data_IF_573525767187
#
_entry.id   IF_573525767187
#
_cell.length_a   1.000
_cell.length_b   1.000
_cell.length_c   1.000
_cell.angle_alpha   90.00
_cell.angle_beta   90.00
_cell.angle_gamma   90.00
#
_symmetry.space_group_name_H-M   'P 1'
#
loop_
_entity.id
_entity.type
_entity.pdbx_description
1 polymer ?
#
# COMPACT_ATOMS: atom_id res chain seq x y z
N UNK A 1 6.06 -0.93 32.04
CA UNK A 1 7.48 -1.20 32.55
C UNK A 1 7.65 -3.22 32.77
N UNK A 2 6.96 -3.32 33.69
CA UNK A 2 7.16 -4.61 34.26
C UNK A 2 7.01 -5.59 33.57
N UNK A 3 5.53 -5.15 32.03
CA UNK A 3 5.00 -6.35 31.67
C UNK A 3 6.57 -6.31 30.74
N UNK A 4 6.94 -5.76 29.70
CA UNK A 4 7.85 -5.14 28.81
C UNK A 4 9.30 -6.22 29.24
N UNK A 5 9.80 -5.66 30.53
CA UNK A 5 10.80 -6.04 31.47
C UNK A 5 10.60 -7.86 31.41
N UNK A 6 9.25 -8.26 31.41
CA UNK A 6 9.15 -10.05 31.22
C UNK A 6 8.87 -10.79 30.29
N UNK A 7 9.39 -9.79 28.84
CA UNK A 7 9.39 -10.29 27.64
C UNK A 7 7.86 -10.23 26.97
N UNK A 8 6.83 -9.23 27.70
CA UNK A 8 5.25 -9.46 26.57
C UNK A 8 5.51 -8.54 25.66
N UNK A 9 5.58 -8.44 24.72
CA UNK A 9 5.47 -8.25 23.12
C UNK A 9 4.32 -6.55 22.99
N UNK A 10 4.74 -5.52 22.23
CA UNK A 10 3.53 -5.17 21.62
C UNK A 10 2.49 -5.36 21.00
N UNK A 11 2.58 -6.65 20.66
CA UNK A 11 0.92 -7.17 20.09
C UNK A 11 0.34 -7.69 21.23
N UNK A 12 1.06 -8.08 22.22
CA UNK A 12 0.21 -9.11 23.20
C UNK A 12 -0.30 -7.77 24.26
N UNK A 13 -0.15 -7.04 24.38
CA UNK A 13 0.00 -5.67 25.63
C UNK A 13 -1.08 -4.85 24.41
N UNK A 14 -1.05 -4.65 22.95
CA UNK A 14 -2.12 -3.46 22.57
C UNK A 14 -3.48 -5.13 22.84
N UNK A 15 -3.78 -6.67 22.51
CA UNK A 15 -4.53 -7.05 22.45
C UNK A 15 -5.55 -7.12 24.30
N UNK A 16 -4.13 -6.77 24.79
CA UNK A 16 -5.01 -6.79 26.48
C UNK A 16 -5.60 -5.73 26.57
N UNK A 17 -4.73 -4.84 26.39
CA UNK A 17 -5.55 -2.88 25.54
C UNK A 17 -7.50 -3.32 25.55
N UNK A 18 -7.03 -3.63 24.35
CA UNK A 18 -8.62 -3.98 23.51
C UNK A 18 -9.15 -4.79 24.23
N UNK A 19 -8.99 -6.05 24.70
CA UNK A 19 -9.86 -6.57 25.23
C UNK A 19 -10.63 -5.69 26.74
N UNK A 20 -9.66 -4.93 27.32
CA UNK A 20 -10.10 -4.18 28.61
C UNK A 20 -11.51 -3.07 28.35
N UNK A 21 -10.64 -2.79 27.14
CA UNK A 21 -11.95 -1.68 26.58
C UNK A 21 -13.10 -1.98 26.60
N UNK A 22 -13.00 -3.23 25.82
CA UNK A 22 -14.72 -3.99 25.93
C UNK A 22 -15.43 -4.05 27.35
N UNK A 23 -14.50 -4.45 28.22
CA UNK A 23 -15.14 -4.35 29.33
C UNK A 23 -15.07 -3.00 30.37
N UNK A 24 -14.34 -2.49 30.72
CA UNK A 24 -14.24 -1.34 31.36
C UNK A 24 -14.05 -0.20 30.47
N UNK A 25 -14.56 0.00 29.28
CA UNK A 25 -15.03 1.34 28.51
C UNK A 25 -13.41 1.97 27.82
N UNK A 26 -14.21 2.21 26.36
CA UNK A 26 -13.41 3.46 26.00
C UNK A 26 -12.20 4.43 26.29
N UNK A 27 -12.55 4.90 27.29
CA UNK A 27 -11.57 5.74 28.25
C UNK A 27 -10.42 5.50 28.63
N UNK A 28 -11.08 4.43 29.37
CA UNK A 28 -9.79 3.29 30.18
C UNK A 28 -8.79 2.53 29.28
N UNK A 29 -9.51 2.09 28.30
CA UNK A 29 -8.80 1.47 27.29
C UNK A 29 -7.83 2.58 26.55
N UNK A 30 -8.36 3.57 26.10
CA UNK A 30 -7.39 4.39 25.86
C UNK A 30 -6.41 5.44 26.59
N UNK A 31 -6.35 5.55 27.76
CA UNK A 31 -5.05 5.80 28.88
C UNK A 31 -4.77 4.84 28.82
N UNK A 32 -4.92 3.16 29.22
CA UNK A 32 -4.25 2.36 29.09
C UNK A 32 -2.81 2.31 27.93
N UNK A 33 -3.88 2.68 26.64
CA UNK A 33 -3.04 2.55 25.33
C UNK A 33 -2.09 3.72 25.57
N UNK A 34 -2.09 5.15 25.75
CA UNK A 34 -1.41 6.23 25.90
C UNK A 34 0.08 5.79 26.84
N UNK A 35 -0.14 5.37 28.31
CA UNK A 35 0.69 4.32 28.38
C UNK A 35 1.67 3.62 28.17
N UNK A 36 0.84 2.04 27.39
CA UNK A 36 1.69 1.46 26.59
C UNK A 36 2.25 2.26 25.47
N UNK A 37 2.16 2.83 24.58
CA UNK A 37 2.90 3.49 23.69
C UNK A 37 4.08 4.04 24.21
N UNK A 38 3.88 5.10 25.42
CA UNK A 38 5.07 4.98 26.08
C UNK A 38 6.56 4.40 26.15
N UNK A 39 6.00 3.08 26.40
CA UNK A 39 6.94 2.00 27.22
C UNK A 39 7.17 0.92 26.20
N UNK A 40 6.61 0.99 24.91
CA UNK A 40 6.77 0.41 23.71
C UNK A 40 7.01 0.96 22.75
N UNK A 41 7.19 2.32 22.82
CA UNK A 41 8.19 3.32 21.95
C UNK A 41 9.21 2.61 21.93
N UNK A 42 9.15 2.29 20.09
CA UNK A 42 10.71 1.75 19.87
C UNK A 42 11.44 2.83 20.19
N UNK A 43 12.40 2.53 20.62
CA UNK A 43 13.83 3.86 20.70
C UNK A 43 14.28 3.60 19.14
N UNK A 44 14.38 4.98 18.92
CA UNK A 44 14.84 5.46 17.33
C UNK A 44 16.22 4.95 16.79
N UNK A 45 16.89 4.57 17.92
CA UNK A 45 18.05 4.03 17.69
C UNK A 45 18.15 2.38 16.97
N UNK A 46 17.11 1.46 16.99
CA UNK A 46 16.64 0.16 16.59
C UNK A 46 15.81 -0.32 15.63
N UNK A 47 15.74 1.06 14.95
CA UNK A 47 14.90 1.03 13.64
C UNK A 47 16.07 0.35 12.20
N UNK A 48 16.02 -0.79 11.96
CA UNK A 48 16.24 -0.24 10.13
C UNK A 48 16.31 0.85 9.51
N UNK A 49 17.10 1.16 8.87
CA UNK A 49 17.08 2.24 7.45
C UNK A 49 15.47 2.10 6.86
N UNK A 50 15.08 1.34 5.93
CA UNK A 50 13.99 0.72 5.76
C UNK A 50 12.53 0.98 6.49
N UNK A 51 12.82 0.75 7.84
CA UNK A 51 11.34 1.34 8.36
C UNK A 51 11.28 2.35 8.86
N UNK A 52 12.50 3.25 8.94
CA UNK A 52 12.68 4.64 8.81
C UNK A 52 12.36 5.23 7.83
N UNK A 53 12.23 4.85 6.30
CA UNK A 53 11.83 5.13 5.27
C UNK A 53 10.50 4.89 5.27
N UNK A 54 10.19 3.79 5.51
CA UNK A 54 8.72 3.30 5.11
C UNK A 54 7.88 4.55 6.36
N UNK A 55 8.07 4.57 7.56
CA UNK A 55 7.45 5.37 8.51
C UNK A 55 7.36 7.16 8.12
N UNK A 56 8.36 7.36 7.57
CA UNK A 56 8.65 8.85 6.93
C UNK A 56 7.69 8.69 5.50
N UNK A 57 7.69 7.91 5.08
CA UNK A 57 6.77 7.59 3.96
C UNK A 57 5.13 7.72 4.52
N UNK A 58 4.77 6.85 5.11
CA UNK A 58 3.19 6.68 5.96
C UNK A 58 2.86 8.08 6.46
N UNK A 59 3.90 8.71 7.83
CA UNK A 59 3.50 9.97 7.76
C UNK A 59 3.07 11.24 6.68
N UNK A 60 3.14 10.91 5.47
CA UNK A 60 2.56 11.65 4.28
C UNK A 60 1.45 11.48 3.92
N UNK A 61 0.84 9.97 3.83
CA UNK A 61 -0.62 9.54 3.97
C UNK A 61 -1.79 9.65 4.84
N UNK A 62 -2.75 9.84 4.31
CA UNK A 62 -4.03 9.86 4.89
C UNK A 62 -4.59 8.26 4.96
N UNK A 63 -4.47 7.47 4.00
CA UNK A 63 -5.15 6.23 4.33
C UNK A 63 -4.01 5.54 4.88
N UNK A 64 -4.24 4.15 5.61
CA UNK A 64 -3.24 3.34 6.20
C UNK A 64 -2.69 2.65 4.93
N UNK A 65 -0.84 2.48 5.01
CA UNK A 65 -0.07 1.82 4.19
C UNK A 65 -0.73 0.12 3.78
N UNK A 66 -1.32 -0.13 4.98
CA UNK A 66 -2.08 -1.96 4.90
C UNK A 66 -0.86 -3.18 5.26
N UNK A 67 -1.50 -3.88 5.01
CA UNK A 67 -0.85 -5.01 5.71
C UNK A 67 0.10 -5.73 4.34
N UNK A 68 1.18 -6.58 4.76
CA UNK A 68 2.07 -7.02 2.97
C UNK A 68 1.01 -7.45 1.77
N UNK A 69 1.27 -7.19 0.88
CA UNK A 69 0.53 -7.99 -0.23
C UNK A 69 0.73 -9.18 -0.37
N UNK A 70 0.94 -10.32 0.22
CA UNK A 70 1.30 -11.68 0.31
C UNK A 70 0.68 -12.20 -0.85
N UNK A 71 -0.81 -12.32 -0.92
CA UNK A 71 -1.95 -12.73 -1.70
C UNK A 71 -1.69 -12.23 -3.33
N UNK A 72 -1.05 -11.30 -3.77
CA UNK A 72 -0.48 -11.11 -4.60
C UNK A 72 1.12 -10.63 -4.95
N UNK A 73 1.81 -10.88 -4.05
CA UNK A 73 3.50 -10.97 -4.32
C UNK A 73 3.59 -11.73 -5.49
N UNK A 74 3.43 -12.80 -6.40
CA UNK A 74 3.55 -13.37 -7.74
C UNK A 74 3.67 -12.07 -8.67
N UNK A 75 2.82 -11.44 -8.47
CA UNK A 75 2.65 -10.66 -9.65
C UNK A 75 3.38 -9.19 -9.13
N UNK A 76 4.09 -9.25 -8.52
CA UNK A 76 5.19 -7.92 -8.26
C UNK A 76 6.55 -7.99 -8.22
N UNK A 77 7.36 -7.45 -8.37
CA UNK A 77 8.53 -7.07 -8.35
C UNK A 77 9.07 -6.32 -7.25
N UNK A 78 9.48 -6.71 -5.50
CA UNK A 78 10.19 -5.90 -4.49
C UNK A 78 8.76 -6.22 -3.86
N UNK A 79 8.21 -5.46 -2.39
CA UNK A 79 7.71 -5.03 -1.52
C UNK A 79 6.46 -4.44 -1.60
N UNK A 80 5.59 -4.87 -1.82
CA UNK A 80 3.88 -3.67 -1.68
C UNK A 80 3.24 -3.78 -0.73
N UNK A 81 2.55 -3.34 0.03
CA UNK A 81 1.32 -3.71 1.04
C UNK A 81 -0.09 -2.53 0.53
N UNK A 82 -1.13 -3.70 0.76
CA UNK A 82 -2.35 -3.57 0.48
C UNK A 82 -3.70 -3.02 1.60
N UNK A 83 -3.89 -1.87 1.59
CA UNK A 83 -5.18 -1.49 2.56
C UNK A 83 -7.14 -1.34 1.48
N UNK A 84 -7.27 -2.02 2.18
CA UNK A 84 -8.71 -1.55 1.30
C UNK A 84 -9.48 -0.88 2.03
N UNK A 85 -9.98 0.74 1.40
CA UNK A 85 -10.68 1.83 1.30
C UNK A 85 -11.82 1.73 1.07
N UNK A 86 -12.78 0.76 0.39
CA UNK A 86 -13.42 0.71 -0.44
C UNK A 86 -13.63 -0.89 -0.91
N UNK A 87 -15.20 -1.48 -0.15
CA UNK A 87 -15.10 -2.80 -1.09
C UNK A 87 -16.17 -3.28 -1.70
N UNK A 88 -17.32 -2.37 -1.04
CA UNK A 88 -18.67 -2.22 -1.52
C UNK A 88 -19.09 -1.01 -2.69
N UNK A 89 -20.06 -1.45 -3.58
CA UNK A 89 -20.08 -0.49 -4.71
C UNK A 89 -19.23 -0.66 -5.42
N UNK A 90 -18.15 0.31 -5.13
CA UNK A 90 -16.46 0.75 -6.15
C UNK A 90 -15.21 0.12 -5.11
N UNK A 91 -14.63 -1.28 -5.79
CA UNK A 91 -13.84 -1.67 -4.92
C UNK A 91 -12.54 0.04 -5.02
N UNK A 92 -12.06 0.25 -4.01
CA UNK A 92 -11.28 0.90 -3.78
C UNK A 92 -9.71 0.04 -3.00
N UNK A 93 -8.53 0.66 -2.92
CA UNK A 93 -7.53 0.20 -2.78
C UNK A 93 -6.41 1.43 -2.55
N UNK A 94 -5.83 1.31 -1.14
CA UNK A 94 -4.54 1.98 -1.16
C UNK A 94 -3.24 0.76 -1.29
N UNK A 95 -2.31 1.19 -2.45
CA UNK A 95 -0.95 0.12 -2.74
C UNK A 95 -0.40 1.12 -2.58
N UNK A 96 0.57 0.39 -1.73
CA UNK A 96 1.95 0.80 -1.49
C UNK A 96 3.15 0.18 -1.66
N UNK A 97 3.66 0.36 -2.59
CA UNK A 97 5.30 0.09 -3.29
C UNK A 97 6.13 0.81 -2.85
N UNK A 98 7.50 -0.25 -2.00
CA UNK A 98 8.90 0.27 -1.50
C UNK A 98 9.33 0.77 -2.97
N UNK A 99 10.74 1.37 -2.82
CA UNK A 99 11.73 1.87 -4.03
C UNK A 99 11.67 0.72 -4.71
N UNK A 100 11.48 0.76 -6.37
CA UNK A 100 12.56 -0.70 -6.87
C UNK A 100 10.94 -1.51 -7.10
N UNK A 101 9.58 -1.54 -6.69
CA UNK A 101 8.62 -2.21 -6.32
C UNK A 101 7.71 -1.77 -7.39
N UNK A 102 7.05 -2.75 -8.22
CA UNK A 102 6.41 -2.66 -9.33
C UNK A 102 5.42 -4.15 -9.84
N UNK A 103 4.47 -3.66 -10.32
CA UNK A 103 3.46 -4.94 -10.62
C UNK A 103 3.87 -5.40 -11.87
N UNK A 104 3.64 -6.76 -12.18
CA UNK A 104 3.34 -7.48 -13.42
C UNK A 104 3.05 -6.48 -14.84
N UNK A 105 3.07 -6.46 -16.01
CA UNK A 105 1.81 -6.46 -17.04
C UNK A 105 0.89 -6.54 -16.71
N UNK A 106 -0.69 -5.87 -16.65
CA UNK A 106 -1.67 -6.60 -16.70
C UNK A 106 -2.36 -6.00 -17.22
N UNK A 107 -3.89 -6.61 -17.24
CA UNK A 107 -5.34 -6.06 -18.00
C UNK A 107 -6.34 -6.17 -17.28
N UNK A 108 -7.43 -4.89 -17.62
CA UNK A 108 -8.16 -5.10 -17.01
C UNK A 108 -9.55 -4.66 -17.69
N UNK A 109 -9.65 -6.32 -18.29
CA UNK A 109 -10.90 -6.78 -18.90
C UNK A 109 -12.60 -6.53 -18.49
N UNK A 110 -12.94 -5.56 -19.55
CA UNK A 110 -14.64 -5.70 -19.59
C UNK A 110 -15.10 -5.73 -20.72
N UNK A 111 -16.78 -6.50 -20.93
CA UNK A 111 -17.68 -5.78 -21.68
C UNK A 111 -17.92 -4.87 -22.33
N UNK A 112 -18.17 -3.89 -20.68
CA UNK A 112 -18.50 -2.44 -21.21
C UNK A 112 -18.06 -1.85 -19.58
N UNK A 113 -18.04 -0.62 -19.91
CA UNK A 113 -17.21 0.11 -18.62
C UNK A 113 -15.71 -0.38 -18.32
N UNK A 114 -15.65 -0.94 -16.90
CA UNK A 114 -14.30 -0.95 -16.21
C UNK A 114 -13.25 -0.47 -16.60
N UNK A 115 -12.07 -1.18 -16.42
CA UNK A 115 -10.41 -0.49 -16.06
C UNK A 115 -10.67 0.07 -15.01
N UNK A 116 -9.24 0.82 -14.58
CA UNK A 116 -8.64 1.23 -13.10
C UNK A 116 -8.36 3.03 -13.89
N UNK A 117 -8.85 3.27 -12.24
CA UNK A 117 -8.19 4.80 -11.97
C UNK A 117 -7.30 4.78 -11.34
N UNK A 118 -6.02 5.45 -11.23
CA UNK A 118 -5.00 5.59 -10.28
C UNK A 118 -4.91 6.88 -9.78
N UNK A 119 -4.89 7.36 -8.70
CA UNK A 119 -4.54 8.41 -8.15
C UNK A 119 -3.22 8.35 -7.19
N UNK A 120 -2.13 8.96 -7.24
CA UNK A 120 -1.25 9.05 -6.39
C UNK A 120 -1.57 9.84 -5.07
N UNK A 121 -1.31 9.20 -4.17
CA UNK A 121 -1.61 9.95 -2.61
C UNK A 121 -0.31 10.28 -1.77
N UNK A 122 0.75 9.84 -1.92
CA UNK A 122 2.02 9.90 -1.27
C UNK A 122 3.10 9.17 -2.58
N UNK A 123 4.27 9.93 -2.39
CA UNK A 123 5.63 9.79 -3.25
C UNK A 123 6.01 9.52 -4.36
N UNK A 124 6.47 9.31 -4.86
CA UNK A 124 6.70 9.00 -6.53
C UNK A 124 6.59 7.69 -7.07
N UNK A 125 6.07 7.45 -7.93
CA UNK A 125 5.95 6.35 -9.24
C UNK A 125 5.55 6.47 -10.59
N UNK A 126 5.62 5.20 -11.35
CA UNK A 126 4.94 5.32 -12.89
C UNK A 126 4.04 3.96 -13.33
N UNK A 127 3.28 5.04 -14.19
CA UNK A 127 2.33 4.08 -15.01
C UNK A 127 3.22 4.14 -16.24
N UNK A 128 2.59 2.54 -16.72
CA UNK A 128 3.08 3.17 -17.87
C UNK A 128 2.15 1.53 -18.47
N UNK A 129 1.45 2.33 -20.14
CA UNK A 129 0.42 1.76 -20.99
C UNK A 129 1.96 0.99 -22.19
N UNK A 130 1.53 -0.11 -22.53
CA UNK A 130 2.12 -0.87 -23.81
C UNK A 130 2.35 0.08 -25.16
N UNK A 131 3.43 -0.14 -25.35
CA UNK A 131 3.62 0.77 -26.58
C UNK A 131 4.08 2.24 -26.58
N UNK A 132 3.78 2.76 -25.03
CA UNK A 132 4.10 4.26 -24.82
C UNK A 132 4.99 4.33 -24.24
N UNK A 133 5.48 5.50 -23.70
CA UNK A 133 6.44 5.79 -22.52
C UNK A 133 5.91 5.99 -21.12
N UNK A 134 6.71 5.65 -20.25
CA UNK A 134 6.40 5.38 -18.62
C UNK A 134 5.96 7.10 -18.50
N UNK A 135 5.08 7.09 -17.76
CA UNK A 135 4.87 8.47 -17.20
C UNK A 135 4.62 8.47 -15.23
N UNK A 136 5.33 9.55 -15.03
CA UNK A 136 5.47 9.54 -13.77
C UNK A 136 4.23 10.42 -13.02
N UNK A 137 4.25 10.29 -11.43
CA UNK A 137 2.93 10.14 -10.92
C UNK A 137 3.88 10.40 -9.94
N UNK A 138 2.88 11.83 -9.36
CA UNK A 138 2.82 12.76 -8.09
C UNK A 138 2.08 12.80 -7.56
N UNK A 139 2.06 12.86 -6.16
CA UNK A 139 0.79 13.42 -5.53
C UNK A 139 -0.14 14.19 -6.17
N UNK A 140 -1.59 13.71 -5.88
CA UNK A 140 -2.76 14.85 -7.06
C UNK A 140 -2.66 14.01 -8.56
N UNK A 141 -2.08 13.78 -8.89
CA UNK A 141 -1.98 13.28 -10.23
C UNK A 141 -3.09 11.97 -10.56
N UNK A 142 -3.85 11.77 -11.52
CA UNK A 142 -4.54 10.59 -11.81
C UNK A 142 -4.76 10.51 -13.09
N UNK A 143 -4.72 9.23 -13.11
CA UNK A 143 -4.45 8.50 -14.33
C UNK A 143 -5.34 7.44 -14.64
N UNK A 144 -6.46 7.84 -15.88
CA UNK A 144 -7.74 7.00 -15.79
C UNK A 144 -7.14 5.76 -17.36
N UNK A 145 -7.43 4.67 -16.67
CA UNK A 145 -6.96 3.18 -17.88
C UNK A 145 -8.32 2.38 -17.99
N UNK A 146 -8.37 3.03 -19.51
CA UNK A 146 -10.09 1.92 -19.81
C UNK A 146 -9.50 0.59 -20.01
N UNK A 147 -10.99 -0.46 -19.95
CA UNK A 147 -11.14 -1.29 -20.08
C UNK A 147 -9.87 -2.05 -21.36
N UNK A 148 -9.48 -3.24 -21.47
CA UNK A 148 -8.36 -3.55 -22.23
C UNK A 148 -7.12 -2.86 -22.24
N UNK A 149 -7.03 -1.83 -21.74
CA UNK A 149 -5.49 -1.65 -21.88
C UNK A 149 -4.15 -2.14 -21.11
N UNK A 150 -3.34 -2.83 -21.07
CA UNK A 150 -2.35 -3.21 -21.56
C UNK A 150 -1.32 -2.11 -20.76
N UNK A 151 -1.34 -2.46 -19.27
CA UNK A 151 -0.72 -1.53 -18.53
C UNK A 151 0.36 -2.29 -17.12
N UNK A 152 1.45 -1.28 -16.79
CA UNK A 152 1.88 -1.52 -15.55
C UNK A 152 2.28 -0.12 -14.62
N UNK A 153 2.56 -0.26 -12.98
CA UNK A 153 2.70 0.78 -12.34
C UNK A 153 3.26 -0.02 -11.15
N UNK A 154 4.33 1.20 -11.16
CA UNK A 154 5.18 1.35 -9.71
C UNK A 154 5.97 2.40 -9.17
N UNK A 155 6.43 2.22 -7.99
CA UNK A 155 7.39 3.02 -7.36
C UNK A 155 8.77 3.46 -7.84
N UNK A 156 9.30 4.57 -7.79
CA UNK A 156 10.49 4.92 -8.58
C UNK A 156 11.09 4.61 -8.07
N UNK A 157 12.61 4.07 -8.73
CA UNK A 157 13.30 3.58 -8.37
C UNK A 157 14.24 3.67 -6.69
N UNK A 158 14.23 5.55 -6.06
CA UNK A 158 14.74 5.66 -4.89
C UNK A 158 13.50 6.60 -4.31
N UNK A 159 12.71 6.08 -4.35
CA UNK A 159 11.08 6.73 -3.46
C UNK A 159 9.94 5.65 -3.98
N UNK A 160 9.79 5.42 -2.81
CA UNK A 160 8.03 4.73 -1.73
C UNK A 160 7.12 5.88 -2.72
N UNK A 161 6.50 4.83 -3.42
CA UNK A 161 4.61 5.31 -4.05
C UNK A 161 3.46 4.58 -3.59
N UNK A 162 2.80 5.48 -3.04
CA UNK A 162 1.17 5.13 -2.59
C UNK A 162 0.24 5.70 -3.60
N UNK A 163 -0.62 5.28 -4.30
CA UNK A 163 -1.91 5.25 -4.81
C UNK A 163 -2.89 4.63 -4.71
N UNK A 164 -4.38 5.28 -4.77
CA UNK A 164 -5.67 4.82 -4.61
C UNK A 164 -5.85 3.86 -6.08
N UNK A 165 -6.11 2.70 -6.14
CA UNK A 165 -6.42 2.06 -7.41
C UNK A 165 -7.63 1.45 -7.00
N UNK A 166 -8.68 2.63 -7.55
CA UNK A 166 -10.23 2.23 -7.53
C UNK A 166 -10.35 1.36 -9.23
N UNK A 167 -11.08 0.40 -8.91
CA UNK A 167 -11.96 -0.56 -9.98
C UNK A 167 -13.10 -0.01 -10.43
N UNK A 168 -13.16 0.69 -11.84
CA UNK A 168 -14.32 0.98 -12.37
C UNK A 168 -15.39 -0.31 -12.67
N UNK A 169 -16.52 0.04 -12.56
CA UNK A 169 -17.74 -0.76 -12.43
C UNK A 169 -17.78 -0.59 -13.83
N UNK A 170 -18.09 -2.44 -14.60
CA UNK A 170 -18.07 -3.30 -15.68
C UNK A 170 -19.21 -4.20 -15.78
N UNK A 171 -19.54 -4.26 -17.17
CA UNK A 171 -19.92 -5.70 -16.82
C UNK A 171 -19.19 -6.83 -17.37
N UNK A 172 -19.05 -7.84 -16.55
CA UNK A 172 -18.03 -8.77 -16.92
C UNK A 172 -16.75 -8.73 -16.87
N UNK A 173 -16.54 -8.16 -15.44
CA UNK A 173 -15.13 -7.38 -15.38
C UNK A 173 -13.99 -9.01 -15.12
N UNK A 174 -12.87 -8.71 -15.20
CA UNK A 174 -11.67 -9.59 -14.55
C UNK A 174 -10.60 -8.97 -14.83
N UNK A 175 -9.14 -9.20 -14.27
CA UNK A 175 -8.20 -9.23 -14.13
C UNK A 175 -7.48 -9.78 -14.92
N UNK A 176 -6.47 -9.65 -15.98
CA UNK A 176 -5.46 -10.54 -16.35
C UNK A 176 -3.69 -9.99 -15.64
N UNK A 177 -2.96 -11.41 -15.44
CA UNK A 177 -2.18 -10.96 -14.96
C UNK A 177 -0.98 -11.40 -16.10
N UNK A 178 0.16 -10.33 -17.06
CA UNK A 178 1.03 -10.95 -18.10
C UNK A 178 2.22 -10.93 -17.15
N UNK A 179 2.96 -10.77 -18.47
CA UNK A 179 4.57 -11.02 -17.59
C UNK A 179 5.16 -9.95 -16.98
N UNK A 180 5.78 -10.14 -16.01
CA UNK A 180 6.95 -9.49 -15.40
C UNK A 180 7.50 -8.00 -16.61
N UNK A 181 7.35 -7.04 -15.76
CA UNK A 181 8.47 -5.96 -16.10
C UNK A 181 9.78 -6.29 -15.96
N UNK A 182 10.56 -6.30 -17.18
CA UNK A 182 11.68 -6.39 -17.19
C UNK A 182 12.76 -5.23 -16.19
N UNK A 183 14.01 -5.49 -15.85
CA UNK A 183 14.84 -4.87 -15.17
C UNK A 183 15.65 -3.72 -16.54
N UNK A 184 15.32 -4.12 -17.40
CA UNK A 184 15.60 -3.62 -18.74
C UNK A 184 14.38 -2.48 -19.11
N UNK A 185 12.66 -2.57 -19.21
CA UNK A 185 12.22 -1.70 -18.82
C UNK A 185 12.04 -0.71 -17.98
N UNK A 186 11.97 -0.87 -16.76
CA UNK A 186 12.14 -0.46 -15.55
C UNK A 186 13.31 0.51 -15.37
N UNK A 187 14.61 0.22 -15.97
CA UNK A 187 16.16 0.81 -15.83
C UNK A 187 16.18 1.88 -16.68
N UNK A 188 14.73 2.13 -17.72
CA UNK A 188 14.67 3.63 -18.45
C UNK A 188 13.55 4.68 -17.88
N UNK A 189 13.52 4.35 -16.80
CA UNK A 189 12.70 5.45 -15.99
C UNK A 189 13.90 6.41 -14.73
N UNK A 190 13.32 7.52 -15.20
CA UNK A 190 14.56 8.75 -14.95
C UNK A 190 14.19 9.20 -14.15
#
# INVERSE_FOLDING_TARGET
>A
ENAKAHGVTQKEIAAVITHIAFYAGWPKGWAAFNLAKDVWSIDEGDLSYEDEAMRAHTKKMIFPIGEPNDKFAQYFTGKSFLAPVSTSQVGIFNVTFEPGCRNNWHIHHAKSGGGQILICIAGRGYYQEEGKEAVEMKPGDCVNIPAEVKHWHGAAPDEWFSHLAIEVPGEKTSSEWCEIVTDEIYGKLK
#
